data_IF_815158066825
#
_entry.id   IF_815158066825
#
_cell.length_a   1.000
_cell.length_b   1.000
_cell.length_c   1.000
_cell.angle_alpha   90.00
_cell.angle_beta   90.00
_cell.angle_gamma   90.00
#
_symmetry.space_group_name_H-M   'P 1'
#
loop_
_entity.id
_entity.type
_entity.pdbx_description
1 polymer ?
#
# COMPACT_ATOMS: atom_id res chain seq x y z
N UNK A 1 -6.98 -17.74 -22.37
CA UNK A 1 -6.21 -16.93 -21.86
C UNK A 1 -5.08 -16.85 -20.94
N UNK A 2 -4.16 -16.71 -21.10
CA UNK A 2 -3.15 -16.34 -20.06
C UNK A 2 -3.12 -14.82 -19.87
N UNK A 3 -2.88 -14.93 -18.08
CA UNK A 3 -3.10 -13.23 -17.98
C UNK A 3 -2.37 -12.01 -19.02
N UNK A 4 -1.36 -12.82 -19.42
CA UNK A 4 -0.42 -11.31 -20.50
C UNK A 4 -1.08 -11.43 -21.81
N UNK A 5 -2.22 -12.04 -21.99
CA UNK A 5 -3.02 -11.99 -23.41
C UNK A 5 -4.11 -11.17 -23.32
N UNK A 6 -4.41 -10.71 -21.83
CA UNK A 6 -5.29 -10.02 -21.50
C UNK A 6 -4.75 -8.50 -21.43
N UNK A 7 -3.41 -8.55 -20.74
CA UNK A 7 -2.72 -7.18 -20.56
C UNK A 7 -2.54 -6.22 -22.01
N UNK A 8 -2.00 -7.38 -22.66
CA UNK A 8 -1.69 -6.61 -24.12
C UNK A 8 -2.70 -6.56 -24.84
N UNK A 9 -4.00 -7.36 -24.93
CA UNK A 9 -5.48 -6.58 -24.99
C UNK A 9 -5.94 -4.98 -24.64
N UNK A 10 -5.42 -5.10 -22.98
CA UNK A 10 -6.57 -3.89 -22.42
C UNK A 10 -5.32 -2.65 -22.53
N UNK A 11 -4.02 -2.66 -22.16
CA UNK A 11 -2.84 -1.84 -22.15
C UNK A 11 -2.44 -1.42 -23.65
N UNK A 12 -2.37 -2.36 -24.57
CA UNK A 12 -1.62 -2.30 -25.76
C UNK A 12 -0.52 -2.61 -25.79
N UNK A 13 1.10 -2.64 -24.84
CA UNK A 13 2.29 -3.19 -24.29
C UNK A 13 1.97 -4.01 -22.89
N UNK A 14 2.88 -4.91 -23.13
CA UNK A 14 3.64 -5.83 -21.67
C UNK A 14 4.16 -4.73 -21.05
N UNK A 15 3.87 -4.49 -19.44
CA UNK A 15 4.57 -3.68 -18.86
C UNK A 15 6.11 -4.43 -18.52
N UNK A 16 7.05 -3.61 -18.62
CA UNK A 16 8.68 -3.88 -18.10
C UNK A 16 8.67 -4.05 -16.89
N UNK A 17 8.98 -4.84 -16.25
CA UNK A 17 9.58 -5.47 -14.58
C UNK A 17 10.74 -4.24 -14.49
N UNK A 18 10.32 -3.71 -13.46
CA UNK A 18 12.11 -2.22 -13.15
C UNK A 18 12.73 -3.31 -12.35
N UNK A 19 13.95 -3.00 -11.45
CA UNK A 19 14.64 -3.42 -10.32
C UNK A 19 14.40 -2.21 -9.43
N UNK A 20 13.85 -2.83 -8.30
CA UNK A 20 13.93 -1.68 -6.92
C UNK A 20 14.92 -1.67 -6.13
N UNK A 21 15.33 -0.39 -5.93
CA UNK A 21 16.34 0.15 -5.17
C UNK A 21 16.13 0.94 -4.13
N UNK A 22 16.55 0.57 -3.51
CA UNK A 22 16.82 1.80 -2.23
C UNK A 22 18.08 2.76 -1.88
N UNK A 23 17.90 4.00 -2.64
CA UNK A 23 18.69 4.96 -2.51
C UNK A 23 18.99 6.14 -1.67
N UNK A 24 19.62 6.52 -0.59
CA UNK A 24 19.50 7.90 0.45
C UNK A 24 17.94 7.17 1.08
N UNK A 25 17.57 6.37 1.29
CA UNK A 25 16.37 5.86 2.60
C UNK A 25 15.71 5.85 1.85
N UNK A 26 15.41 6.21 0.16
CA UNK A 26 13.97 6.14 -0.90
C UNK A 26 13.56 5.12 -1.72
N UNK A 27 12.73 4.61 -1.92
CA UNK A 27 12.53 3.60 -2.97
C UNK A 27 12.70 4.83 -4.62
N UNK A 28 13.49 3.60 -5.08
CA UNK A 28 13.74 4.30 -7.11
C UNK A 28 13.74 2.78 -7.51
N UNK A 29 12.92 3.15 -9.09
CA UNK A 29 13.17 1.92 -9.71
C UNK A 29 13.92 2.37 -10.99
N UNK A 30 14.24 1.10 -11.49
CA UNK A 30 15.46 1.46 -13.15
C UNK A 30 14.40 0.18 -13.65
N UNK A 31 14.59 0.85 -15.05
CA UNK A 31 13.61 -0.02 -15.93
C UNK A 31 14.79 0.03 -17.16
N UNK A 32 15.83 -0.95 -16.98
CA UNK A 32 17.03 -1.34 -17.83
C UNK A 32 16.50 -0.89 -19.38
N UNK A 33 15.39 -1.44 -19.67
CA UNK A 33 15.26 -1.48 -21.24
C UNK A 33 14.79 0.04 -21.42
N UNK A 34 14.43 1.39 -20.70
CA UNK A 34 14.38 2.01 -20.75
C UNK A 34 15.40 3.42 -20.45
N UNK A 35 15.89 3.05 -19.84
CA UNK A 35 17.14 4.07 -18.90
C UNK A 35 17.58 3.74 -17.64
N UNK A 36 18.84 3.61 -17.71
CA UNK A 36 19.95 3.34 -16.27
C UNK A 36 19.11 4.31 -15.35
N UNK A 37 18.97 5.49 -15.49
CA UNK A 37 19.35 6.36 -14.44
C UNK A 37 17.56 6.03 -13.54
N UNK A 38 17.84 5.85 -12.22
CA UNK A 38 16.71 6.07 -11.28
C UNK A 38 15.29 6.61 -11.33
N UNK A 39 14.78 6.18 -11.14
CA UNK A 39 13.52 6.92 -11.04
C UNK A 39 13.11 7.11 -9.67
N UNK A 40 12.06 8.02 -9.08
CA UNK A 40 12.30 8.32 -8.00
C UNK A 40 10.55 7.48 -7.26
N UNK A 41 10.23 7.18 -6.04
CA UNK A 41 8.80 6.39 -6.44
C UNK A 41 8.11 7.79 -6.33
N UNK A 42 6.62 7.47 -6.82
CA UNK A 42 5.64 8.37 -6.58
C UNK A 42 5.38 8.26 -5.17
N UNK A 43 5.38 7.88 -4.24
CA UNK A 43 5.30 8.04 -2.78
C UNK A 43 5.73 8.30 -1.95
N UNK A 44 7.60 8.54 -2.43
CA UNK A 44 8.36 9.51 -1.80
C UNK A 44 8.12 10.55 -2.28
N UNK A 45 8.10 11.27 -3.37
CA UNK A 45 7.88 12.44 -4.01
C UNK A 45 6.87 12.93 -3.53
N UNK A 46 4.96 11.94 -3.12
CA UNK A 46 4.34 12.74 -2.14
C UNK A 46 5.09 12.80 -0.79
N UNK A 47 5.56 11.71 -0.53
CA UNK A 47 5.91 12.19 1.12
C UNK A 47 6.63 13.52 1.38
N UNK A 48 7.59 13.34 0.10
CA UNK A 48 8.56 14.89 0.43
C UNK A 48 7.60 16.33 0.34
N UNK A 49 6.80 16.59 -0.26
CA UNK A 49 5.50 17.18 -0.95
C UNK A 49 4.36 17.76 0.35
N UNK A 50 4.12 16.85 0.73
CA UNK A 50 2.30 16.80 1.72
C UNK A 50 2.95 16.30 2.86
N UNK A 51 2.55 17.33 3.55
CA UNK A 51 2.46 17.48 5.31
C UNK A 51 1.26 16.71 5.84
N UNK A 52 1.87 15.43 6.31
CA UNK A 52 0.52 14.27 6.70
C UNK A 52 0.46 14.66 8.25
N UNK A 53 -0.34 15.40 8.75
CA UNK A 53 -1.50 15.52 9.94
C UNK A 53 -2.20 15.14 10.43
N UNK A 54 -2.45 13.97 9.98
CA UNK A 54 -3.78 12.91 10.58
C UNK A 54 -2.41 11.49 11.29
N UNK A 55 -0.89 11.63 10.80
CA UNK A 55 -0.24 10.91 10.90
C UNK A 55 0.41 11.13 12.50
N UNK A 56 0.53 12.12 12.84
CA UNK A 56 0.96 13.21 14.31
C UNK A 56 -0.54 12.58 15.24
N UNK A 57 -1.47 12.82 14.75
CA UNK A 57 -2.78 12.37 15.87
C UNK A 57 -3.12 10.68 15.55
N UNK A 58 -2.60 10.21 14.93
CA UNK A 58 -2.47 8.47 14.98
C UNK A 58 -1.58 8.20 15.82
N UNK A 59 -0.03 8.97 15.83
CA UNK A 59 1.20 8.72 16.43
C UNK A 59 0.88 8.74 18.07
N UNK A 60 0.29 9.76 17.95
CA UNK A 60 -0.33 10.66 19.95
C UNK A 60 -1.16 9.06 20.00
N UNK A 61 -1.99 9.21 19.83
CA UNK A 61 -3.24 7.89 19.90
C UNK A 61 -2.36 6.59 20.30
N UNK A 62 -1.24 6.28 19.33
CA UNK A 62 -1.10 4.87 19.11
C UNK A 62 -0.01 4.87 20.54
N UNK A 63 0.96 5.97 21.12
CA UNK A 63 1.42 6.42 22.08
C UNK A 63 0.80 6.03 23.46
N UNK A 64 -0.37 7.12 23.66
CA UNK A 64 -1.53 6.63 24.50
C UNK A 64 -1.80 5.14 24.97
N UNK A 65 -2.08 4.18 24.00
CA UNK A 65 -2.89 3.27 24.04
C UNK A 65 -1.33 2.27 24.17
N UNK A 66 -0.24 2.48 24.13
CA UNK A 66 1.01 1.78 24.38
C UNK A 66 0.92 2.33 25.84
N UNK A 67 1.40 3.22 26.55
CA UNK A 67 1.16 3.52 27.18
C UNK A 67 0.34 2.87 28.37
N UNK A 68 -1.22 3.01 27.98
CA UNK A 68 -2.45 2.39 28.88
C UNK A 68 -1.89 0.69 28.60
N UNK A 69 -1.40 0.25 27.88
CA UNK A 69 -1.02 -1.51 27.47
C UNK A 69 -0.06 -1.87 28.57
N UNK A 70 1.21 -1.13 28.67
CA UNK A 70 2.26 -1.46 29.24
C UNK A 70 1.40 -1.01 30.88
N UNK A 71 0.72 0.02 31.32
CA UNK A 71 0.53 0.16 32.30
C UNK A 71 -0.57 -0.97 33.33
N UNK A 72 -0.91 -1.63 32.53
CA UNK A 72 -1.78 -3.22 32.88
C UNK A 72 -0.85 -3.70 33.08
N UNK A 73 0.13 -3.83 33.18
CA UNK A 73 1.28 -4.68 33.71
C UNK A 73 2.07 -4.19 34.94
N UNK A 74 1.72 -3.07 35.64
CA UNK A 74 2.12 -2.31 36.59
C UNK A 74 1.06 -2.18 37.61
N UNK A 75 -0.32 -2.86 37.60
CA UNK A 75 -1.64 -3.02 38.46
C UNK A 75 -1.12 -3.37 39.15
N UNK A 76 -1.37 -3.24 39.94
CA UNK A 76 -0.94 -3.67 41.77
C UNK A 76 0.24 -3.38 42.39
N UNK A 77 1.29 -2.89 41.64
CA UNK A 77 2.66 -2.62 42.14
C UNK A 77 2.81 -1.30 42.85
N UNK A 78 3.78 -1.27 43.42
CA UNK A 78 4.60 0.25 44.44
C UNK A 78 5.22 1.20 43.25
N UNK A 79 4.78 2.17 43.03
CA UNK A 79 5.91 3.46 42.55
C UNK A 79 7.14 3.61 43.52
N UNK A 80 8.31 3.44 42.29
CA UNK A 80 9.40 3.58 43.16
C UNK A 80 10.10 3.97 41.53
N UNK A 81 11.47 4.75 42.21
CA UNK A 81 11.98 5.77 41.23
C UNK A 81 12.86 4.56 39.90
N UNK A 82 13.02 3.48 40.19
CA UNK A 82 13.52 2.42 38.87
C UNK A 82 12.16 1.97 38.67
N UNK A 83 11.29 2.09 38.65
CA UNK A 83 9.67 1.94 37.98
C UNK A 83 9.50 2.49 37.00
N UNK A 84 9.90 4.14 37.39
CA UNK A 84 9.42 4.94 35.99
C UNK A 84 10.04 4.59 34.97
N UNK A 85 11.64 4.03 34.93
CA UNK A 85 12.57 4.16 34.03
C UNK A 85 12.30 2.97 33.35
N UNK A 86 11.70 1.74 34.21
CA UNK A 86 11.50 0.51 33.29
C UNK A 86 10.21 0.42 32.49
N UNK A 87 8.99 1.22 32.98
CA UNK A 87 7.63 1.88 32.61
C UNK A 87 8.03 2.34 31.19
N UNK A 88 8.88 3.17 30.70
CA UNK A 88 9.01 4.06 29.98
C UNK A 88 10.19 3.42 28.98
N UNK A 89 10.53 1.99 29.32
CA UNK A 89 11.11 1.45 28.20
C UNK A 89 10.74 0.57 27.70
N UNK A 90 9.65 -0.32 28.53
CA UNK A 90 8.70 -0.92 28.64
C UNK A 90 7.78 -0.63 27.15
N UNK A 91 7.37 1.12 27.41
CA UNK A 91 6.29 1.65 26.78
C UNK A 91 6.69 2.07 25.60
N UNK A 92 7.80 2.31 25.01
CA UNK A 92 8.83 2.05 23.85
C UNK A 92 8.82 0.97 23.41
N UNK A 93 9.12 -0.39 23.91
CA UNK A 93 8.92 -1.50 23.10
C UNK A 93 7.63 -1.64 22.77
N UNK A 94 6.91 -1.29 23.54
CA UNK A 94 5.04 -1.89 22.97
C UNK A 94 4.66 -0.45 21.96
N UNK A 95 4.97 0.53 22.02
CA UNK A 95 4.98 1.64 21.00
C UNK A 95 5.56 0.90 19.47
N UNK A 96 6.65 0.12 19.68
CA UNK A 96 7.65 -0.21 18.15
C UNK A 96 6.63 -1.50 17.92
N UNK A 97 6.41 -2.39 18.57
CA UNK A 97 5.28 -3.67 18.58
C UNK A 97 3.98 -3.43 17.86
N UNK A 98 3.27 -2.37 18.68
CA UNK A 98 2.04 -1.72 17.94
C UNK A 98 1.94 -1.42 16.41
N UNK A 99 3.55 -0.35 16.03
CA UNK A 99 3.45 0.09 14.80
C UNK A 99 3.87 -0.57 14.16
N UNK A 100 4.56 -1.85 14.31
CA UNK A 100 5.20 -2.87 13.23
C UNK A 100 3.90 -3.83 13.11
N UNK A 101 2.98 -3.93 13.83
CA UNK A 101 2.32 -4.62 13.54
C UNK A 101 1.23 -4.46 13.12
N UNK A 102 0.68 -3.21 13.17
CA UNK A 102 -0.05 -2.71 11.77
C UNK A 102 0.14 -2.31 10.65
N UNK A 103 1.93 -1.87 10.31
CA UNK A 103 2.33 -2.04 8.78
C UNK A 103 2.42 -3.89 8.65
N UNK A 104 2.97 -4.28 9.13
CA UNK A 104 2.55 -6.15 8.89
C UNK A 104 1.31 -6.68 8.68
N UNK A 105 0.23 -6.57 8.94
CA UNK A 105 -1.06 -6.61 8.50
C UNK A 105 -1.69 -5.80 7.45
N UNK A 106 -1.11 -4.78 7.14
CA UNK A 106 -1.42 -4.01 5.65
C UNK A 106 -0.89 -5.05 4.66
N UNK A 107 0.37 -5.24 4.82
CA UNK A 107 1.65 -5.60 3.91
C UNK A 107 1.01 -7.16 3.75
N UNK A 108 0.52 -7.83 4.87
CA UNK A 108 0.27 -9.39 4.65
C UNK A 108 -1.09 -9.32 4.30
N UNK A 109 -2.38 -8.34 4.57
CA UNK A 109 -3.45 -8.02 3.46
C UNK A 109 -3.33 -7.91 2.18
N UNK A 110 -2.04 -6.69 1.79
CA UNK A 110 -2.28 -7.02 -0.08
C UNK A 110 -1.68 -8.25 -0.41
N UNK A 111 -0.74 -9.21 -0.29
CA UNK A 111 -0.33 -10.29 -0.61
C UNK A 111 -0.98 -11.31 -0.62
N UNK A 112 -2.52 -11.14 0.45
CA UNK A 112 -3.08 -12.15 0.24
C UNK A 112 -4.30 -11.91 -0.63
N UNK A 113 -4.73 -10.76 -1.07
CA UNK A 113 -5.33 -10.45 -1.99
C UNK A 113 -4.32 -10.38 -3.63
N UNK A 114 -3.43 -10.09 -3.45
CA UNK A 114 -2.77 -10.37 -4.55
C UNK A 114 -3.02 -11.57 -4.97
N UNK A 115 -2.85 -12.62 -4.24
CA UNK A 115 -2.49 -14.29 -4.38
C UNK A 115 -3.97 -14.72 -4.88
N UNK A 116 -5.05 -14.09 -4.30
CA UNK A 116 -6.57 -14.74 -4.89
C UNK A 116 -6.64 -13.24 -6.36
N UNK A 117 -5.84 -12.69 -6.66
CA UNK A 117 -6.34 -11.73 -8.02
C UNK A 117 -5.53 -12.31 -9.12
N UNK A 118 -4.09 -13.49 -8.66
CA UNK A 118 -3.52 -13.65 -9.41
C UNK A 118 -4.56 -15.76 -9.58
N UNK A 119 -5.60 -16.12 -9.00
CA UNK A 119 -5.88 -16.90 -9.32
C UNK A 119 -5.70 -17.98 -7.91
N UNK A 120 -4.49 -17.75 -6.94
CA UNK A 120 -3.99 -18.75 -5.88
C UNK A 120 -5.34 -18.97 -4.95
N UNK A 121 -5.43 -19.93 -4.20
CA UNK A 121 -5.37 -19.96 -3.09
C UNK A 121 -5.12 -20.24 -1.69
N UNK A 122 -4.60 -18.74 -1.02
CA UNK A 122 -3.69 -18.70 -0.24
C UNK A 122 -4.42 -19.13 0.59
N UNK A 123 -4.05 -19.80 2.22
CA UNK A 123 -4.20 -20.18 3.37
C UNK A 123 -4.52 -18.49 3.57
N UNK A 124 -5.59 -18.64 4.45
CA UNK A 124 -6.25 -17.56 4.98
C UNK A 124 -6.33 -17.46 6.60
N UNK A 125 -5.41 -16.48 7.19
CA UNK A 125 -5.32 -16.74 8.52
C UNK A 125 -6.65 -15.84 9.20
N UNK A 126 -6.89 -16.09 10.39
CA UNK A 126 -8.45 -16.08 11.27
C UNK A 126 -8.66 -14.19 10.88
N UNK A 127 -7.12 -13.71 11.51
CA UNK A 127 -7.14 -12.64 11.74
C UNK A 127 -7.42 -11.53 10.57
N UNK A 128 -7.16 -12.40 9.23
CA UNK A 128 -7.36 -12.07 7.90
C UNK A 128 -9.04 -11.98 7.23
N UNK A 129 -9.99 -12.94 7.99
CA UNK A 129 -11.03 -12.92 7.55
C UNK A 129 -11.62 -12.25 6.88
N UNK A 130 -11.79 -11.07 7.92
CA UNK A 130 -12.63 -9.84 7.92
C UNK A 130 -12.05 -9.07 6.85
N UNK A 131 -11.26 -8.85 6.66
CA UNK A 131 -10.49 -8.09 4.99
C UNK A 131 -10.67 -8.80 3.92
N UNK A 132 -10.31 -10.02 3.85
CA UNK A 132 -10.84 -10.77 2.73
C UNK A 132 -12.12 -11.12 2.13
N UNK A 133 -13.34 -11.21 2.94
CA UNK A 133 -14.83 -10.95 3.15
C UNK A 133 -15.21 -9.61 2.67
N UNK A 134 -14.38 -8.48 2.85
CA UNK A 134 -14.71 -7.42 2.97
C UNK A 134 -14.64 -7.00 1.23
N UNK A 135 -13.17 -7.37 0.65
CA UNK A 135 -12.68 -7.35 -0.43
C UNK A 135 -13.39 -8.13 -1.51
N UNK A 136 -13.75 -9.46 -1.20
CA UNK A 136 -14.92 -10.33 -1.79
C UNK A 136 -15.72 -9.40 -2.00
N UNK A 137 -16.78 -9.21 -0.89
CA UNK A 137 -17.91 -8.23 -1.15
C UNK A 137 -17.79 -7.27 -2.03
N UNK A 138 -16.83 -6.35 -1.98
CA UNK A 138 -16.96 -5.07 -2.42
C UNK A 138 -17.02 -5.33 -4.20
N UNK A 139 -15.60 -6.46 -4.48
CA UNK A 139 -15.70 -6.81 -5.60
C UNK A 139 -16.76 -7.51 -6.46
N UNK A 140 -17.62 -8.62 -5.95
CA UNK A 140 -19.03 -8.86 -6.10
C UNK A 140 -20.01 -7.59 -6.30
N UNK A 141 -19.73 -6.90 -4.98
CA UNK A 141 -21.16 -5.48 -5.06
C UNK A 141 -20.93 -4.74 -6.67
N UNK A 142 -19.42 -4.16 -6.81
CA UNK A 142 -19.11 -3.59 -7.59
C UNK A 142 -19.26 -4.27 -9.38
N UNK A 143 -19.24 -5.26 -9.61
CA UNK A 143 -19.04 -6.26 -10.47
C UNK A 143 -17.34 -5.84 -11.12
N UNK A 144 -16.95 -5.76 -10.50
CA UNK A 144 -15.13 -5.36 -10.95
C UNK A 144 -14.75 -6.73 -11.55
N UNK A 145 -14.00 -7.08 -12.70
CA UNK A 145 -13.06 -7.90 -13.21
C UNK A 145 -11.90 -7.35 -13.01
N UNK A 146 -10.90 -7.77 -11.91
CA UNK A 146 -9.58 -7.36 -11.63
C UNK A 146 -8.70 -8.51 -12.81
N UNK A 147 -8.08 -7.96 -13.04
CA UNK A 147 -6.58 -8.77 -14.42
C UNK A 147 -5.26 -8.57 -14.31
N UNK A 148 -5.09 -7.69 -13.20
CA UNK A 148 -3.91 -7.59 -12.96
C UNK A 148 -3.71 -6.67 -11.15
N UNK A 149 -2.40 -7.49 -10.67
CA UNK A 149 -2.05 -7.14 -8.70
C UNK A 149 -0.50 -6.96 -9.51
N UNK A 150 -0.22 -5.46 -8.08
CA UNK A 150 1.56 -5.53 -8.47
C UNK A 150 2.14 -5.46 -9.10
N UNK A 151 1.63 -4.68 -10.63
CA UNK A 151 1.92 -4.13 -11.59
C UNK A 151 2.91 -3.06 -11.18
N UNK A 152 4.19 -2.73 -11.85
CA UNK A 152 4.67 -1.26 -12.36
C UNK A 152 4.38 -0.50 -13.30
N UNK A 153 4.25 0.69 -12.51
CA UNK A 153 3.88 1.87 -13.13
C UNK A 153 4.88 2.64 -13.48
N UNK A 154 5.58 3.43 -14.46
CA UNK A 154 6.34 4.80 -14.28
C UNK A 154 6.21 5.48 -15.58
N UNK A 155 6.96 6.89 -15.74
CA UNK A 155 6.92 8.07 -16.24
C UNK A 155 8.20 8.62 -16.57
N UNK A 156 8.78 8.41 -17.68
CA UNK A 156 9.90 8.92 -18.04
C UNK A 156 9.71 10.50 -18.03
N UNK A 157 9.31 11.01 -18.63
CA UNK A 157 9.01 12.95 -18.69
C UNK A 157 8.73 13.55 -17.04
N UNK A 158 8.18 12.67 -15.98
CA UNK A 158 8.21 12.83 -14.62
C UNK A 158 9.37 12.54 -13.95
N UNK A 159 10.21 11.52 -14.41
CA UNK A 159 10.99 10.73 -13.67
C UNK A 159 10.80 9.53 -12.50
N UNK A 160 9.15 9.18 -12.58
CA UNK A 160 8.84 8.92 -11.44
C UNK A 160 8.74 7.66 -11.72
N UNK A 161 8.29 6.36 -10.32
CA UNK A 161 7.85 5.12 -10.93
C UNK A 161 6.93 4.87 -9.35
N UNK A 162 6.43 3.33 -9.81
CA UNK A 162 5.89 3.08 -8.84
C UNK A 162 4.80 1.68 -8.73
N UNK A 163 4.18 1.28 -8.00
CA UNK A 163 3.88 -0.15 -8.13
C UNK A 163 2.40 0.25 -7.56
N UNK A 164 1.44 -0.40 -8.84
CA UNK A 164 0.24 -0.24 -8.39
C UNK A 164 -0.42 -1.12 -7.66
N UNK A 165 -1.45 -1.36 -6.93
CA UNK A 165 -1.91 -2.66 -6.18
C UNK A 165 -2.46 -3.49 -7.29
N UNK A 166 -3.81 -3.31 -8.12
CA UNK A 166 -4.24 -3.90 -8.94
C UNK A 166 -5.11 -2.69 -10.21
N UNK A 167 -5.12 -3.62 -11.03
CA UNK A 167 -5.71 -3.53 -12.35
C UNK A 167 -7.36 -3.93 -13.10
N UNK A 168 -8.34 -3.32 -13.36
CA UNK A 168 -9.19 -3.87 -13.46
C UNK A 168 -10.16 -3.47 -14.23
N UNK A 169 -11.67 -3.93 -14.68
CA UNK A 169 -12.66 -3.36 -15.31
C UNK A 169 -13.54 -3.53 -14.96
N UNK A 170 -14.51 -2.43 -15.25
CA UNK A 170 -16.14 -2.52 -15.10
C UNK A 170 -16.74 -1.69 -16.35
N UNK A 171 -17.48 -3.22 -17.28
CA UNK A 171 -17.57 -2.77 -18.48
C UNK A 171 -16.54 -2.47 -19.30
N UNK A 172 -16.77 -1.76 -20.44
CA UNK A 172 -15.61 -1.11 -20.74
C UNK A 172 -14.30 0.18 -20.29
N UNK A 173 -14.65 0.13 -19.16
CA UNK A 173 -13.80 1.54 -18.47
C UNK A 173 -12.22 0.61 -17.53
N UNK A 174 -11.71 1.11 -17.60
CA UNK A 174 -10.07 0.94 -17.12
C UNK A 174 -10.42 1.23 -16.02
N UNK A 175 -10.13 0.62 -14.75
CA UNK A 175 -9.55 0.95 -13.42
C UNK A 175 -8.65 0.69 -12.68
N UNK A 176 -7.73 1.80 -12.41
CA UNK A 176 -7.02 1.34 -11.26
C UNK A 176 -7.42 1.14 -9.87
N UNK A 177 -6.57 0.48 -9.26
CA UNK A 177 -6.62 -0.11 -7.66
C UNK A 177 -5.90 0.44 -6.98
N UNK A 178 -6.37 0.91 -5.62
CA UNK A 178 -5.06 0.81 -4.59
C UNK A 178 -6.21 0.67 -3.45
N UNK A 179 -5.82 -0.24 -2.48
CA UNK A 179 -6.24 -1.43 -1.54
C UNK A 179 -5.51 -0.18 -0.25
N UNK A 180 -6.59 -0.30 0.83
CA UNK A 180 -6.15 0.50 2.17
C UNK A 180 -6.92 -0.20 3.41
N UNK A 181 -5.86 -0.65 4.14
CA UNK A 181 -6.41 -1.19 5.48
C UNK A 181 -6.53 -0.21 6.80
N UNK A 182 -6.59 1.07 6.18
CA UNK A 182 -6.77 2.72 7.07
C UNK A 182 -8.42 2.96 7.67
N UNK A 183 -8.55 3.39 8.17
CA UNK A 183 -9.16 4.06 8.92
C UNK A 183 -10.27 4.61 8.28
N UNK A 184 -9.61 5.27 7.06
CA UNK A 184 -9.70 6.95 6.65
C UNK A 184 -9.14 7.33 5.63
N UNK A 185 -9.61 7.89 4.50
CA UNK A 185 -8.95 8.60 3.40
C UNK A 185 -8.18 9.31 3.20
N UNK A 186 -7.09 9.57 2.81
CA UNK A 186 -6.20 10.86 3.06
C UNK A 186 -5.95 11.35 1.66
N UNK A 187 -5.91 12.56 1.49
CA UNK A 187 -5.08 13.19 0.29
C UNK A 187 -4.51 12.76 -0.52
N UNK A 188 -3.27 12.13 0.17
CA UNK A 188 -2.35 11.78 -0.60
C UNK A 188 -2.30 9.96 -0.88
N UNK A 189 -3.77 9.68 -0.57
CA UNK A 189 -3.87 8.42 -1.57
C UNK A 189 -4.36 8.70 -2.57
N UNK A 190 -4.84 10.25 -3.00
CA UNK A 190 -5.52 10.26 -4.26
C UNK A 190 -4.39 10.86 -5.13
N UNK A 191 -3.44 11.06 -4.04
CA UNK A 191 -2.37 12.13 -5.29
C UNK A 191 -1.76 10.87 -5.66
N UNK A 192 -1.98 9.64 -4.67
CA UNK A 192 -0.73 8.27 -5.18
C UNK A 192 -1.30 7.65 -6.39
N UNK A 193 -2.75 7.27 -6.34
CA UNK A 193 -3.62 6.51 -7.14
C UNK A 193 -3.22 8.00 -8.66
N UNK A 194 -3.45 8.92 -8.32
CA UNK A 194 -3.62 9.94 -9.67
C UNK A 194 -1.89 9.70 -10.16
N UNK A 195 -1.08 9.96 -9.24
CA UNK A 195 0.31 9.67 -9.61
C UNK A 195 0.36 8.08 -10.97
N UNK A 196 0.11 6.96 -10.25
CA UNK A 196 0.10 5.67 -11.00
C UNK A 196 -0.64 5.69 -12.17
N UNK A 197 -1.79 6.59 -12.10
CA UNK A 197 -3.01 6.92 -13.42
C UNK A 197 -1.85 7.41 -14.38
N UNK A 198 -1.18 8.90 -14.08
CA UNK A 198 -0.27 9.24 -15.29
C UNK A 198 0.67 8.42 -16.05
N UNK A 199 1.43 8.29 -14.87
CA UNK A 199 2.64 6.66 -15.29
C UNK A 199 2.23 5.32 -16.23
N UNK A 200 0.81 5.17 -15.91
CA UNK A 200 0.10 3.87 -16.99
C UNK A 200 -0.82 4.88 -18.19
N UNK A 201 -0.48 5.79 -18.11
CA UNK A 201 -1.59 6.39 -19.39
C UNK A 201 -0.02 6.99 -19.88
N UNK A 202 1.05 7.19 -19.26
CA UNK A 202 2.13 7.50 -20.61
C UNK A 202 2.83 5.93 -20.59
N UNK A 203 2.49 5.17 -19.93
CA UNK A 203 3.18 3.72 -20.82
C UNK A 203 2.36 3.47 -21.91
N UNK A 204 1.62 3.42 -21.61
CA UNK A 204 0.56 2.19 -22.70
C UNK A 204 -0.53 3.16 -23.42
N UNK A 205 -0.53 4.71 -23.64
CA UNK A 205 -1.14 5.29 -24.79
C UNK A 205 -2.68 5.27 -24.64
N UNK A 206 -3.13 5.19 -23.23
CA UNK A 206 -4.53 4.43 -22.92
C UNK A 206 -4.82 5.64 -21.77
N UNK A 207 -5.92 5.93 -21.96
CA UNK A 207 -6.62 6.48 -20.90
C UNK A 207 -7.26 6.01 -19.54
N UNK A 208 -6.93 6.18 -18.86
CA UNK A 208 -7.88 5.41 -17.51
C UNK A 208 -8.63 6.11 -16.94
N UNK A 209 -9.71 5.22 -16.91
CA UNK A 209 -10.99 6.26 -16.56
C UNK A 209 -10.98 6.20 -15.24
N UNK A 210 -11.00 5.68 -14.14
CA UNK A 210 -11.12 5.63 -13.01
C UNK A 210 -10.21 5.54 -11.86
N UNK A 211 -9.63 6.24 -11.12
CA UNK A 211 -8.65 5.34 -10.03
C UNK A 211 -10.06 5.34 -8.46
N UNK A 212 -9.43 4.27 -8.12
CA UNK A 212 -10.28 3.75 -6.97
C UNK A 212 -9.39 3.54 -5.63
N UNK A 213 -9.69 4.36 -4.59
CA UNK A 213 -9.04 3.66 -3.49
C UNK A 213 -9.89 2.86 -2.73
N UNK A 214 -9.50 2.17 -2.27
CA UNK A 214 -10.72 0.65 -1.58
C UNK A 214 -10.17 0.69 -0.25
#
# INVERSE_FOLDING_TARGET
MTNISKIEQILGAKPIEPVREQINGKRHYIVREIQEAPMVSVTSVISDVVSKPALVNWGKNLGISAGLETLKGYVGTYITENILDEFKDDAKVKLAELSTSAADYGTKAHSLIEAIINGENPEIPMEFNPVIEGFRNWQEKNDINLILSEMCVYSINLQVAGTLDALGTKGDKIILFDWKTSNGFYEEMALQCGGYVCCLEEMTGQAIDEGWIV
#
